data_IF_305694046643
#
_entry.id   IF_305694046643
#
_cell.length_a   1.000
_cell.length_b   1.000
_cell.length_c   1.000
_cell.angle_alpha   90.00
_cell.angle_beta   90.00
_cell.angle_gamma   90.00
#
_symmetry.space_group_name_H-M   'P 1'
#
loop_
_entity.id
_entity.type
_entity.pdbx_description
1 polymer ?
#
# COMPACT_ATOMS: atom_id res chain seq x y z
N UNK A 1 -1.26 16.92 15.02
CA UNK A 1 -0.16 16.83 15.44
C UNK A 1 0.98 16.60 14.30
N UNK A 2 0.53 15.46 13.76
CA UNK A 2 1.34 15.05 12.32
C UNK A 2 0.05 15.28 11.34
N UNK A 3 1.00 14.87 9.93
CA UNK A 3 0.01 14.33 8.95
C UNK A 3 1.79 13.75 7.87
N UNK A 4 0.60 13.13 6.70
CA UNK A 4 1.57 11.94 5.96
C UNK A 4 0.70 12.01 4.52
N UNK A 5 1.64 12.40 3.71
CA UNK A 5 0.62 12.40 2.10
C UNK A 5 2.01 11.47 1.74
N UNK A 6 0.95 10.19 0.67
CA UNK A 6 1.72 9.26 -0.19
C UNK A 6 1.31 9.95 -1.53
N UNK A 7 1.55 9.78 -2.63
CA UNK A 7 1.55 10.35 -3.83
C UNK A 7 2.83 9.67 -4.59
N UNK A 8 2.50 9.90 -6.06
CA UNK A 8 3.72 9.54 -7.19
C UNK A 8 4.68 10.32 -6.79
N UNK A 9 5.77 9.51 -7.73
CA UNK A 9 7.30 10.26 -7.16
C UNK A 9 7.26 12.05 -8.12
N UNK A 10 6.45 12.14 -8.79
CA UNK A 10 6.47 13.54 -9.46
C UNK A 10 5.56 14.79 -8.46
N UNK A 11 4.95 14.15 -6.98
CA UNK A 11 4.14 14.58 -6.86
C UNK A 11 4.19 16.29 -6.23
N UNK A 12 5.54 16.26 -4.91
CA UNK A 12 5.73 17.57 -5.21
C UNK A 12 6.22 18.61 -6.58
N UNK A 13 6.39 18.39 -7.55
CA UNK A 13 7.06 18.83 -8.44
C UNK A 13 5.41 19.22 -9.80
N UNK A 14 4.57 18.65 -9.22
CA UNK A 14 3.44 18.49 -10.25
C UNK A 14 2.50 20.28 -10.04
N UNK A 15 2.47 20.44 -11.41
CA UNK A 15 1.63 22.11 -11.39
C UNK A 15 -0.08 21.85 -10.67
N UNK A 16 -0.22 23.02 -9.45
CA UNK A 16 -1.95 22.75 -9.11
C UNK A 16 -1.59 24.15 -9.02
N UNK A 17 -3.34 24.36 -8.88
CA UNK A 17 -4.07 26.04 -9.11
C UNK A 17 -3.88 25.78 -7.28
N UNK A 18 -2.81 27.22 -6.97
CA UNK A 18 -2.72 27.44 -5.88
C UNK A 18 -4.29 28.57 -4.78
N UNK A 19 -4.48 28.63 -3.89
CA UNK A 19 -5.64 29.72 -3.22
C UNK A 19 -5.51 30.82 -3.91
N UNK A 20 -4.42 31.61 -4.59
CA UNK A 20 -4.38 32.88 -4.92
C UNK A 20 -4.53 33.02 -6.44
N UNK A 21 -4.90 31.81 -7.00
CA UNK A 21 -5.65 31.24 -8.45
C UNK A 21 -4.23 30.90 -9.55
N UNK A 22 -2.91 30.75 -9.29
CA UNK A 22 -1.51 30.87 -9.64
C UNK A 22 -1.63 29.59 -9.93
N UNK A 23 -0.91 28.89 -10.96
CA UNK A 23 -0.49 27.53 -11.18
C UNK A 23 1.29 27.28 -10.34
N UNK A 24 1.37 27.16 -9.54
CA UNK A 24 2.58 26.41 -8.66
C UNK A 24 3.03 25.23 -8.65
N UNK A 25 3.79 24.70 -8.09
CA UNK A 25 4.27 22.89 -7.64
C UNK A 25 3.24 22.89 -6.31
N UNK A 26 3.15 21.18 -6.39
CA UNK A 26 2.15 21.20 -5.20
C UNK A 26 3.20 21.41 -4.18
N UNK A 27 4.58 21.08 -4.09
CA UNK A 27 5.41 21.10 -3.09
C UNK A 27 5.50 22.69 -2.57
N UNK A 28 5.46 24.17 -3.48
CA UNK A 28 5.66 24.99 -2.74
C UNK A 28 4.23 25.67 -2.51
N UNK A 29 3.32 25.01 -3.06
CA UNK A 29 2.08 25.17 -1.80
C UNK A 29 1.60 24.60 -0.48
N UNK A 30 2.43 23.29 -0.48
CA UNK A 30 2.34 22.77 0.81
C UNK A 30 3.27 23.95 2.08
N UNK A 31 4.77 24.05 1.37
CA UNK A 31 5.63 24.45 1.85
C UNK A 31 5.08 26.17 2.56
N UNK A 32 4.17 26.40 1.42
CA UNK A 32 3.58 27.76 2.10
C UNK A 32 2.56 27.44 2.79
N UNK A 33 1.31 27.01 2.91
CA UNK A 33 0.19 26.78 3.43
C UNK A 33 0.46 26.02 5.09
N UNK A 34 1.37 25.22 4.92
CA UNK A 34 1.56 24.66 6.27
C UNK A 34 2.99 24.83 7.04
N UNK A 35 3.95 25.57 5.90
CA UNK A 35 5.47 25.48 6.56
C UNK A 35 5.75 26.41 8.22
N UNK A 36 3.87 27.00 8.20
CA UNK A 36 4.43 28.09 9.54
C UNK A 36 4.05 27.20 11.04
N UNK A 37 3.46 25.83 10.68
CA UNK A 37 2.66 25.23 11.80
C UNK A 37 3.86 23.92 11.71
N UNK A 38 4.14 24.08 10.42
CA UNK A 38 4.74 22.47 10.61
C UNK A 38 6.42 21.88 10.44
N UNK A 39 7.22 21.62 10.76
CA UNK A 39 8.44 21.29 10.11
C UNK A 39 7.94 19.97 9.15
N UNK A 40 8.36 20.29 7.88
CA UNK A 40 7.78 19.21 6.56
C UNK A 40 9.09 18.54 6.04
N UNK A 41 9.32 16.92 5.81
CA UNK A 41 10.43 16.77 5.22
C UNK A 41 9.93 15.83 3.92
N UNK A 42 10.27 16.06 2.66
CA UNK A 42 9.65 14.68 1.83
C UNK A 42 10.24 13.78 1.18
N UNK A 43 10.19 12.61 0.91
CA UNK A 43 11.64 11.76 0.17
C UNK A 43 10.73 10.84 -0.54
N UNK A 44 11.51 10.66 -1.59
CA UNK A 44 11.26 9.16 -2.46
C UNK A 44 11.75 8.18 -2.48
N UNK A 45 10.89 7.01 -1.76
CA UNK A 45 11.14 6.08 -1.71
C UNK A 45 10.84 4.70 -2.59
N UNK A 46 11.66 3.81 -2.84
CA UNK A 46 10.98 2.88 -2.92
C UNK A 46 10.79 1.93 -1.95
N UNK A 47 9.68 1.55 -2.35
CA UNK A 47 8.69 0.88 -1.09
C UNK A 47 9.17 -0.47 -1.10
N UNK A 48 10.54 -1.26 -2.01
CA UNK A 48 10.44 -2.76 -1.58
C UNK A 48 11.66 -2.44 -0.77
N UNK A 49 12.38 -1.73 -0.43
CA UNK A 49 13.22 -1.28 0.55
C UNK A 49 13.27 -1.03 2.10
N UNK A 50 11.65 -0.55 1.93
CA UNK A 50 11.05 -0.39 3.10
C UNK A 50 9.86 -1.40 3.97
N UNK A 51 9.70 -2.64 3.57
CA UNK A 51 9.16 -3.71 3.79
C UNK A 51 8.10 -3.78 3.02
N UNK A 52 8.18 -3.42 1.67
CA UNK A 52 6.66 -3.86 0.35
C UNK A 52 7.16 -4.90 -0.35
N UNK A 53 6.71 -6.05 -0.45
CA UNK A 53 6.88 -6.91 -1.64
C UNK A 53 7.15 -6.54 -3.08
N UNK A 54 6.99 -5.20 -3.37
CA UNK A 54 6.73 -5.02 -4.61
C UNK A 54 7.26 -3.49 -4.81
N UNK A 55 8.23 -3.32 -6.01
CA UNK A 55 8.58 -2.49 -6.14
C UNK A 55 7.95 -0.96 -6.97
N UNK A 56 7.62 -0.35 -5.76
CA UNK A 56 7.03 0.52 -5.99
C UNK A 56 7.45 2.30 -5.61
N UNK A 57 7.88 2.94 -6.57
CA UNK A 57 8.13 4.38 -6.13
C UNK A 57 7.61 5.17 -6.20
N UNK A 58 7.54 6.12 -5.05
CA UNK A 58 6.48 6.92 -4.15
C UNK A 58 7.22 8.09 -3.26
N UNK A 59 6.23 9.71 -3.74
CA UNK A 59 7.02 10.38 -2.63
C UNK A 59 6.02 10.35 -1.46
N UNK A 60 6.28 10.63 -0.30
CA UNK A 60 6.09 10.33 0.98
C UNK A 60 6.54 11.70 2.26
N UNK A 61 5.38 12.23 2.36
CA UNK A 61 5.74 13.81 2.83
C UNK A 61 5.45 14.00 4.30
N UNK A 62 6.16 14.15 5.06
CA UNK A 62 6.27 13.95 6.60
C UNK A 62 5.69 15.31 7.32
N UNK A 63 5.25 16.01 7.90
CA UNK A 63 4.73 17.17 8.75
C UNK A 63 4.77 16.95 10.22
N UNK A 64 5.87 17.56 10.98
CA UNK A 64 5.72 17.58 12.73
C UNK A 64 5.27 18.80 12.59
N UNK A 65 3.95 19.21 13.82
CA UNK A 65 3.46 20.38 13.84
C UNK A 65 4.87 20.83 14.94
N UNK A 66 5.81 22.10 14.89
CA UNK A 66 6.40 22.90 15.70
C UNK A 66 6.44 22.59 17.03
N UNK A 67 5.25 22.42 17.69
CA UNK A 67 5.32 22.34 19.07
C UNK A 67 6.06 21.33 19.47
N UNK A 68 5.73 19.91 18.73
CA UNK A 68 6.02 18.63 18.66
C UNK A 68 7.84 18.54 18.21
N UNK A 69 8.38 19.34 17.77
CA UNK A 69 9.37 19.46 16.66
C UNK A 69 10.91 19.54 17.90
N UNK A 70 10.60 19.92 18.86
CA UNK A 70 11.80 19.69 20.01
C UNK A 70 11.50 18.19 20.23
N UNK A 71 11.17 17.72 20.49
CA UNK A 71 11.40 16.09 20.76
C UNK A 71 11.36 14.65 19.26
N UNK A 72 10.58 15.45 18.59
CA UNK A 72 11.31 14.57 17.05
C UNK A 72 10.84 14.91 15.79
N UNK A 73 11.92 14.59 14.84
CA UNK A 73 12.42 14.97 13.70
C UNK A 73 11.33 14.34 12.64
N UNK A 74 10.34 15.27 12.03
CA UNK A 74 9.82 14.85 10.43
C UNK A 74 10.72 12.90 9.95
N UNK A 75 12.24 13.33 9.65
CA UNK A 75 12.98 12.68 9.62
C UNK A 75 12.91 10.49 10.23
N UNK A 76 13.08 10.90 11.25
CA UNK A 76 12.86 9.92 12.15
C UNK A 76 11.86 9.12 12.43
N UNK A 77 10.38 9.31 11.71
CA UNK A 77 9.14 9.15 11.61
C UNK A 77 9.33 7.91 10.02
N UNK A 78 10.50 7.88 9.10
CA UNK A 78 10.34 7.52 8.28
C UNK A 78 10.73 5.89 8.57
N UNK A 79 10.10 4.90 7.31
CA UNK A 79 10.31 3.95 7.63
C UNK A 79 11.84 3.29 7.75
N UNK A 80 12.67 2.28 8.19
CA UNK A 80 13.48 1.92 8.41
C UNK A 80 14.06 1.22 7.11
N UNK A 81 15.20 1.21 7.01
CA UNK A 81 15.85 0.18 5.48
C UNK A 81 15.61 -1.30 5.65
N UNK A 82 14.83 -2.24 4.64
CA UNK A 82 14.62 -3.68 5.31
C UNK A 82 14.95 -3.79 3.53
N UNK A 83 15.89 -5.28 3.74
CA UNK A 83 16.05 -6.31 2.31
C UNK A 83 15.29 -6.21 1.73
N UNK A 84 15.05 -6.20 0.56
CA UNK A 84 14.11 -6.52 -0.57
C UNK A 84 14.00 -8.05 -0.78
N UNK A 85 12.44 -8.56 -0.70
CA UNK A 85 12.18 -10.10 -1.09
C UNK A 85 12.29 -10.31 -2.35
N UNK A 86 12.51 -11.80 -2.78
CA UNK A 86 12.41 -12.31 -4.51
C UNK A 86 10.71 -12.74 -4.42
N UNK A 87 9.96 -12.78 -5.40
CA UNK A 87 8.66 -13.34 -5.77
C UNK A 87 8.69 -14.51 -5.30
N UNK A 88 10.03 -15.38 -5.02
CA UNK A 88 9.44 -16.74 -5.33
C UNK A 88 9.25 -16.71 -3.44
N UNK A 89 10.56 -16.10 -3.09
CA UNK A 89 10.34 -16.13 -1.65
C UNK A 89 8.86 -15.75 -0.79
N UNK A 90 7.55 -14.90 -1.80
CA UNK A 90 6.78 -14.35 -0.91
C UNK A 90 5.66 -15.36 -1.50
N UNK A 91 5.67 -16.10 -2.95
CA UNK A 91 4.68 -16.53 -3.48
C UNK A 91 4.89 -17.99 -4.27
N UNK A 92 6.35 -18.58 -4.01
CA UNK A 92 6.99 -19.75 -5.01
C UNK A 92 6.22 -20.94 -4.22
N UNK A 93 5.64 -21.33 -3.30
CA UNK A 93 4.80 -22.00 -2.10
C UNK A 93 3.73 -22.12 -2.85
N UNK A 94 3.16 -21.31 -2.91
CA UNK A 94 1.37 -21.14 -3.12
C UNK A 94 1.35 -22.47 -4.10
N UNK A 95 -0.07 -23.06 -4.06
CA UNK A 95 -0.46 -23.97 -5.46
C UNK A 95 -0.42 -23.36 -6.53
N UNK A 96 -0.29 -23.98 -7.43
CA UNK A 96 -0.72 -23.91 -8.87
C UNK A 96 -1.79 -23.96 -8.82
N UNK A 97 -2.60 -23.25 -9.83
CA UNK A 97 -3.88 -23.21 -10.21
C UNK A 97 -4.24 -23.61 -12.08
N UNK A 98 -5.16 -24.58 -11.87
CA UNK A 98 -5.92 -24.87 -13.14
C UNK A 98 -6.15 -23.79 -14.03
N UNK A 99 -6.96 -23.95 -15.28
CA UNK A 99 -7.43 -22.67 -16.01
C UNK A 99 -9.39 -22.52 -14.98
N UNK A 100 -9.30 -21.29 -15.32
CA UNK A 100 -10.29 -20.54 -14.13
C UNK A 100 -10.67 -21.51 -13.00
N UNK A 101 -9.70 -22.02 -12.40
CA UNK A 101 -10.03 -22.50 -10.69
C UNK A 101 -10.07 -21.50 -9.82
N UNK A 102 -10.52 -21.76 -8.62
CA UNK A 102 -10.44 -21.59 -7.29
C UNK A 102 -9.40 -21.96 -6.72
N UNK A 103 -8.62 -21.47 -5.94
CA UNK A 103 -8.35 -22.53 -5.07
C UNK A 103 -9.27 -23.28 -3.43
N UNK A 104 -9.62 -24.28 -3.29
CA UNK A 104 -10.02 -24.77 -2.26
C UNK A 104 -10.24 -24.66 -1.14
N UNK A 105 -8.99 -23.98 -0.87
CA UNK A 105 -8.54 -23.60 0.48
C UNK A 105 -8.43 -22.21 0.83
N UNK A 106 -7.94 -21.31 -0.57
CA UNK A 106 -8.46 -19.99 -0.55
C UNK A 106 -9.12 -19.39 -1.58
N UNK A 107 -10.27 -18.77 -1.33
CA UNK A 107 -11.47 -18.26 -2.17
C UNK A 107 -10.60 -16.89 -2.85
N UNK A 108 -9.45 -16.60 -2.77
CA UNK A 108 -9.07 -15.41 -2.99
C UNK A 108 -7.15 -15.57 -3.95
N UNK A 109 -7.58 -16.75 -3.58
CA UNK A 109 -5.90 -18.00 -4.72
C UNK A 109 -7.08 -18.23 -5.93
N UNK A 110 -7.38 -17.01 -6.87
CA UNK A 110 -7.93 -17.23 -8.20
C UNK A 110 -7.95 -16.07 -8.70
N UNK A 111 -7.65 -16.33 -10.35
CA UNK A 111 -7.39 -15.49 -11.43
C UNK A 111 -8.52 -15.11 -12.72
N UNK A 112 -8.56 -13.71 -13.44
CA UNK A 112 -9.48 -13.89 -14.08
C UNK A 112 -8.95 -14.44 -15.14
N UNK A 113 -9.88 -15.41 -16.02
CA UNK A 113 -9.87 -15.59 -17.31
C UNK A 113 -9.74 -15.17 -18.01
N UNK A 114 -9.05 -15.12 -19.34
CA UNK A 114 -9.11 -14.29 -20.77
C UNK A 114 -9.25 -14.98 -21.59
N UNK A 115 -9.76 -14.36 -22.58
CA UNK A 115 -10.01 -15.83 -23.92
C UNK A 115 -8.76 -16.49 -24.73
N UNK A 116 -8.58 -17.77 -24.32
CA UNK A 116 -7.58 -18.96 -24.58
C UNK A 116 -6.76 -18.86 -25.57
N UNK A 117 -7.31 -18.39 -26.60
CA UNK A 117 -6.25 -17.79 -27.87
C UNK A 117 -5.12 -17.46 -26.83
N UNK A 118 -5.27 -16.22 -25.99
CA UNK A 118 -4.41 -15.56 -25.40
C UNK A 118 -3.16 -16.45 -24.79
N UNK A 119 -3.53 -17.55 -24.26
CA UNK A 119 -2.68 -18.61 -23.93
C UNK A 119 -1.29 -18.56 -24.48
N UNK A 120 -1.59 -19.21 -25.58
CA UNK A 120 -0.50 -19.33 -26.84
C UNK A 120 0.35 -17.73 -27.09
N UNK A 121 0.07 -16.81 -26.56
CA UNK A 121 0.96 -15.99 -26.56
C UNK A 121 2.14 -15.30 -25.50
N UNK A 122 1.90 -16.31 -24.62
CA UNK A 122 2.63 -16.32 -23.33
C UNK A 122 3.22 -17.96 -22.62
N UNK A 123 2.45 -18.93 -23.68
CA UNK A 123 3.20 -20.27 -23.08
C UNK A 123 4.44 -20.10 -23.05
N UNK A 124 5.16 -19.92 -23.70
CA UNK A 124 6.59 -20.38 -24.34
C UNK A 124 7.73 -19.32 -23.86
N UNK A 125 7.13 -18.29 -23.19
CA UNK A 125 8.05 -17.16 -22.56
C UNK A 125 8.97 -17.54 -21.47
N UNK A 126 10.09 -17.13 -21.91
CA UNK A 126 10.90 -17.52 -20.30
C UNK A 126 10.54 -15.96 -19.43
N UNK A 127 11.19 -16.39 -18.50
CA UNK A 127 11.60 -15.29 -17.58
C UNK A 127 11.72 -14.25 -17.84
N UNK A 128 11.33 -12.68 -17.85
CA UNK A 128 11.55 -11.72 -18.50
C UNK A 128 11.18 -11.17 -20.27
N UNK A 129 10.66 -12.55 -20.92
CA UNK A 129 10.69 -12.60 -22.37
C UNK A 129 8.83 -11.68 -22.69
N UNK A 130 8.66 -11.28 -23.35
CA UNK A 130 7.55 -10.48 -24.25
C UNK A 130 7.15 -11.30 -25.35
N UNK A 131 5.73 -11.31 -25.15
CA UNK A 131 4.97 -11.90 -26.08
C UNK A 131 5.13 -11.22 -27.39
N UNK A 132 5.37 -9.85 -27.43
CA UNK A 132 5.57 -9.10 -28.64
C UNK A 132 7.15 -9.49 -29.83
N UNK A 133 8.00 -9.71 -28.55
CA UNK A 133 9.52 -10.46 -29.32
C UNK A 133 9.63 -12.21 -30.06
N UNK A 134 7.84 -12.43 -29.81
CA UNK A 134 8.00 -14.24 -30.18
C UNK A 134 8.21 -14.52 -31.60
N UNK A 135 8.92 -15.15 -32.00
CA UNK A 135 9.07 -15.55 -34.03
C UNK A 135 8.13 -15.24 -34.60
N UNK A 136 6.88 -16.54 -34.15
CA UNK A 136 5.84 -16.95 -34.54
C UNK A 136 4.93 -15.68 -34.23
N UNK A 137 4.46 -15.21 -35.49
CA UNK A 137 3.17 -13.97 -35.37
C UNK A 137 1.82 -14.61 -35.13
N UNK A 138 1.73 -15.84 -35.13
CA UNK A 138 0.23 -16.42 -34.45
C UNK A 138 0.60 -15.98 -32.95
N UNK A 139 1.80 -16.40 -32.55
CA UNK A 139 2.44 -16.13 -30.62
C UNK A 139 2.28 -15.09 -30.62
N UNK A 140 2.50 -13.95 -31.51
CA UNK A 140 2.36 -12.21 -30.85
C UNK A 140 0.63 -12.04 -30.38
N UNK A 141 0.88 -10.87 -29.17
CA UNK A 141 -0.23 -10.02 -29.41
C UNK A 141 -1.30 -9.89 -30.85
N UNK A 142 -2.67 -9.94 -31.12
CA UNK A 142 -3.23 -9.62 -31.81
C UNK A 142 -4.72 -9.30 -31.78
N UNK A 143 -5.37 -9.09 -32.49
CA UNK A 143 -6.62 -9.16 -32.98
C UNK A 143 -7.01 -9.37 -34.22
N UNK A 144 -8.01 -10.13 -34.15
CA UNK A 144 -9.07 -10.97 -35.71
C UNK A 144 -10.10 -9.97 -35.81
N UNK A 145 -10.14 -9.15 -37.46
CA UNK A 145 -10.86 -8.43 -37.47
C UNK A 145 -10.98 -8.78 -39.34
N UNK A 146 -12.48 -9.24 -39.50
CA UNK A 146 -12.52 -9.93 -40.77
C UNK A 146 -11.97 -11.03 -41.48
N UNK A 147 -11.73 -11.71 -40.04
CA UNK A 147 -10.71 -13.03 -40.53
C UNK A 147 -9.61 -13.07 -40.72
N UNK A 148 -9.00 -11.74 -40.50
CA UNK A 148 -7.21 -11.39 -40.78
C UNK A 148 -6.94 -11.14 -39.54
N UNK A 149 -5.45 -11.56 -39.27
CA UNK A 149 -5.09 -11.01 -38.19
C UNK A 149 -4.77 -9.89 -38.13
N UNK A 150 -4.20 -8.76 -37.30
CA UNK A 150 -3.89 -7.63 -36.67
C UNK A 150 -3.40 -7.54 -36.19
N UNK A 151 -2.09 -7.42 -36.17
CA UNK A 151 -0.97 -7.56 -34.84
C UNK A 151 -1.29 -6.23 -34.16
N UNK A 152 -1.05 -6.33 -32.50
CA UNK A 152 -1.23 -5.13 -31.75
C UNK A 152 -0.03 -3.99 -31.89
N UNK A 153 0.11 -3.29 -31.52
CA UNK A 153 0.87 -2.15 -30.99
C UNK A 153 1.48 -2.14 -29.92
N UNK A 154 3.17 -2.36 -29.82
CA UNK A 154 3.44 -2.23 -28.38
C UNK A 154 3.82 -1.27 -28.30
N UNK A 155 3.04 -0.57 -27.23
CA UNK A 155 2.92 0.64 -26.53
C UNK A 155 4.19 1.26 -25.66
N UNK A 156 4.11 -0.02 -24.34
CA UNK A 156 5.03 -0.23 -23.66
C UNK A 156 5.80 -1.45 -23.47
N UNK A 157 7.36 -1.57 -23.03
CA UNK A 157 8.07 -2.66 -23.10
C UNK A 157 7.24 -3.76 -21.90
N UNK A 158 6.56 -3.33 -20.90
CA UNK A 158 6.88 -4.51 -20.17
C UNK A 158 4.93 -5.28 -20.05
N UNK A 159 4.74 -5.15 -21.59
CA UNK A 159 2.81 -5.67 -21.63
C UNK A 159 3.44 -7.16 -22.35
N UNK A 160 2.69 -8.08 -21.68
CA UNK A 160 2.54 -9.66 -21.87
C UNK A 160 3.85 -10.11 -21.51
N UNK A 161 4.80 -9.69 -20.08
CA UNK A 161 6.04 -10.09 -20.01
C UNK A 161 5.84 -11.00 -18.80
N UNK A 162 6.81 -12.24 -19.06
CA UNK A 162 6.75 -13.34 -17.85
C UNK A 162 7.11 -12.54 -16.77
N UNK A 163 7.39 -12.73 -15.64
CA UNK A 163 7.66 -12.37 -14.50
C UNK A 163 8.90 -13.00 -14.09
N UNK A 164 10.34 -12.59 -13.41
CA UNK A 164 10.86 -13.49 -12.91
C UNK A 164 10.67 -14.01 -11.09
N UNK A 165 11.29 -15.41 -11.09
CA UNK A 165 11.08 -15.75 -9.55
C UNK A 165 11.99 -15.16 -8.97
N UNK A 166 13.32 -14.81 -9.37
CA UNK A 166 14.47 -14.00 -8.35
C UNK A 166 14.51 -12.94 -8.14
N UNK A 167 13.86 -11.99 -8.61
CA UNK A 167 13.64 -10.36 -8.53
C UNK A 167 12.20 -9.98 -7.71
N UNK A 168 12.52 -8.79 -6.88
CA UNK A 168 11.25 -8.37 -6.28
C UNK A 168 10.15 -8.62 -7.18
N UNK A 169 8.80 -8.22 -6.93
CA UNK A 169 7.49 -8.50 -7.53
C UNK A 169 7.57 -6.89 -7.96
N UNK A 170 7.68 -6.73 -9.14
CA UNK A 170 6.72 -4.97 -9.65
C UNK A 170 5.98 -4.45 -9.03
N UNK A 171 5.78 -2.73 -9.18
CA UNK A 171 4.85 -2.38 -8.73
C UNK A 171 3.46 -2.89 -9.42
N UNK A 172 2.14 -2.96 -8.75
CA UNK A 172 0.82 -3.43 -9.40
C UNK A 172 -0.16 -2.03 -9.47
N UNK A 173 -0.16 -2.42 -10.99
CA UNK A 173 -1.34 -1.44 -10.86
C UNK A 173 -2.79 -1.75 -10.74
N UNK A 174 -3.41 -1.01 -11.23
CA UNK A 174 -5.09 -1.24 -11.14
C UNK A 174 -6.14 -1.80 -12.19
N UNK A 175 -5.07 -2.11 -13.12
CA UNK A 175 -5.85 -3.23 -14.24
C UNK A 175 -4.56 -4.50 -14.43
N UNK A 176 -4.37 -4.55 -13.23
CA UNK A 176 -3.71 -6.41 -12.85
C UNK A 176 -4.51 -7.68 -13.00
N UNK A 177 -5.75 -7.33 -13.69
CA UNK A 177 -6.82 -8.18 -14.14
C UNK A 177 -6.75 -8.91 -15.70
N UNK A 178 -5.57 -8.18 -16.22
CA UNK A 178 -5.12 -8.24 -18.10
C UNK A 178 -3.75 -8.43 -18.02
N UNK A 179 -3.80 -9.48 -19.03
CA UNK A 179 -2.32 -9.89 -19.57
C UNK A 179 -1.78 -8.45 -20.35
N UNK A 180 -2.67 -7.65 -20.76
CA UNK A 180 -2.18 -6.72 -22.12
C UNK A 180 -1.92 -5.03 -20.89
N UNK A 181 -1.72 -5.75 -19.50
CA UNK A 181 -1.30 -4.54 -18.50
C UNK A 181 0.13 -4.81 -18.30
N UNK A 182 0.51 -4.12 -17.67
CA UNK A 182 2.36 -3.85 -17.33
C UNK A 182 2.48 -5.28 -16.47
N UNK A 183 3.50 -5.45 -16.68
CA UNK A 183 3.99 -7.04 -15.26
C UNK A 183 3.18 -7.64 -14.88
N UNK A 184 1.84 -7.77 -15.33
CA UNK A 184 0.92 -8.81 -14.92
C UNK A 184 1.11 -10.42 -14.91
N UNK A 185 2.01 -10.70 -15.58
CA UNK A 185 2.24 -12.52 -16.11
C UNK A 185 2.95 -13.16 -15.12
N UNK A 186 2.75 -14.18 -14.78
CA UNK A 186 2.97 -14.79 -13.46
C UNK A 186 4.32 -15.75 -13.83
N UNK A 187 5.29 -15.66 -12.84
CA UNK A 187 6.42 -16.60 -13.27
C UNK A 187 6.53 -17.36 -14.19
N UNK A 188 5.31 -18.55 -14.05
CA UNK A 188 5.55 -19.97 -14.42
C UNK A 188 4.58 -20.17 -15.03
N UNK A 189 3.11 -19.67 -14.62
CA UNK A 189 1.79 -20.63 -15.17
C UNK A 189 1.19 -19.12 -16.14
N UNK A 190 0.75 -19.88 -16.84
CA UNK A 190 0.02 -18.87 -18.21
C UNK A 190 -1.10 -17.65 -17.57
N UNK A 191 -0.88 -17.27 -16.37
CA UNK A 191 -1.78 -16.75 -16.00
C UNK A 191 -1.53 -15.47 -15.54
N UNK A 192 -2.31 -14.06 -15.25
CA UNK A 192 -1.88 -13.30 -14.66
C UNK A 192 -1.76 -13.39 -13.13
N UNK A 193 -1.76 -12.81 -11.60
CA UNK A 193 -1.43 -13.01 -10.34
C UNK A 193 -2.81 -13.20 -10.00
N UNK A 194 -3.26 -14.29 -9.04
CA UNK A 194 -4.76 -14.18 -8.50
C UNK A 194 -4.09 -12.82 -7.03
N UNK A 195 -5.62 -12.68 -6.79
CA UNK A 195 -5.78 -12.08 -5.86
C UNK A 195 -5.04 -12.17 -4.44
N UNK A 196 -5.28 -13.31 -4.31
CA UNK A 196 -4.33 -13.72 -2.78
C UNK A 196 -2.25 -13.49 -3.26
N UNK A 197 -2.04 -13.82 -4.17
CA UNK A 197 -0.70 -13.47 -4.48
C UNK A 197 -0.30 -12.09 -4.60
N UNK A 198 -2.07 -11.12 -4.85
CA UNK A 198 -1.69 -9.30 -4.95
C UNK A 198 -1.43 -9.34 -3.92
N UNK A 199 -2.34 -9.68 -2.94
CA UNK A 199 -1.77 -9.15 -1.51
C UNK A 199 -0.80 -9.28 -0.87
N UNK A 200 -0.25 -10.53 -0.66
CA UNK A 200 0.84 -10.95 -0.22
C UNK A 200 1.98 -9.83 -0.95
N UNK A 201 2.42 -9.48 -2.61
CA UNK A 201 2.96 -8.81 -2.80
C UNK A 201 2.65 -7.34 -2.59
N UNK A 202 1.78 -6.73 -1.87
CA UNK A 202 1.45 -5.20 -1.60
C UNK A 202 0.92 -5.60 0.24
N UNK A 203 1.89 -6.74 1.08
CA UNK A 203 1.88 -6.88 2.43
C UNK A 203 0.40 -6.92 2.64
N UNK A 204 -0.54 -6.91 2.21
CA UNK A 204 -2.15 -6.90 2.93
C UNK A 204 -2.16 -8.11 3.35
N UNK A 205 -2.84 -7.98 5.08
CA UNK A 205 -2.90 -9.25 5.47
C UNK A 205 -3.60 -10.23 5.29
N UNK A 206 -3.05 -11.61 5.34
CA UNK A 206 -4.15 -12.24 4.71
C UNK A 206 -5.80 -12.49 5.61
N UNK A 207 -6.26 -11.87 6.73
CA UNK A 207 -7.48 -12.13 7.49
C UNK A 207 -7.81 -11.04 6.52
N UNK A 208 -7.52 -9.91 5.93
CA UNK A 208 -8.16 -9.22 5.29
C UNK A 208 -9.42 -9.37 4.52
N UNK A 209 -10.86 -8.54 5.02
CA UNK A 209 -11.75 -8.95 4.39
C UNK A 209 -12.58 -7.87 3.07
N UNK A 210 -12.43 -8.55 1.87
CA UNK A 210 -12.51 -7.55 1.04
C UNK A 210 -14.49 -7.81 0.40
N UNK A 211 -15.00 -8.75 0.98
CA UNK A 211 -16.30 -8.80 1.02
C UNK A 211 -16.97 -8.91 2.97
N UNK A 212 -18.19 -9.07 2.63
CA UNK A 212 -18.71 -9.25 4.10
C UNK A 212 -18.99 -10.67 4.53
N UNK A 213 -18.14 -11.57 4.22
CA UNK A 213 -17.84 -12.97 4.65
C UNK A 213 -15.98 -13.30 5.32
N UNK A 214 -15.94 -13.93 6.30
CA UNK A 214 -14.79 -14.65 6.54
C UNK A 214 -14.51 -15.55 5.25
N UNK A 215 -13.23 -15.97 5.03
CA UNK A 215 -12.16 -16.88 4.42
C UNK A 215 -12.52 -18.56 4.46
N UNK A 216 -13.30 -18.62 5.80
CA UNK A 216 -13.52 -19.72 6.00
C UNK A 216 -15.36 -19.93 5.31
N UNK A 217 -16.24 -18.53 5.37
CA UNK A 217 -17.50 -19.06 4.76
C UNK A 217 -16.90 -18.61 3.24
N UNK A 218 -16.55 -17.90 3.04
CA UNK A 218 -15.62 -18.15 1.56
C UNK A 218 -15.79 -19.23 0.74
N UNK A 219 -14.45 -19.97 1.61
CA UNK A 219 -14.22 -21.41 1.25
C UNK A 219 -15.30 -22.74 1.46
N UNK A 220 -16.58 -22.34 2.67
CA UNK A 220 -17.41 -23.10 2.21
C UNK A 220 -18.37 -23.59 1.35
N UNK A 221 -18.23 -22.06 0.35
CA UNK A 221 -19.33 -21.66 -0.33
C UNK A 221 -19.34 -22.71 -1.85
N UNK A 222 -20.14 -23.56 -2.43
CA UNK A 222 -20.52 -23.74 -3.44
C UNK A 222 -19.87 -23.96 -4.44
N UNK A 223 -18.96 -24.13 -5.34
CA UNK A 223 -18.05 -23.78 -6.85
C UNK A 223 -19.20 -22.67 -7.50
N UNK A 224 -20.36 -22.98 -7.78
CA UNK A 224 -21.53 -21.84 -7.95
C UNK A 224 -20.97 -20.59 -7.91
N UNK A 225 -21.85 -20.67 -6.84
CA UNK A 225 -21.64 -19.67 -5.56
C UNK A 225 -20.16 -18.97 -5.62
N UNK A 226 -18.94 -19.50 -5.28
CA UNK A 226 -17.67 -19.08 -5.40
C UNK A 226 -17.04 -18.10 -6.62
N UNK A 227 -17.63 -18.69 -7.66
CA UNK A 227 -17.51 -18.55 -9.30
C UNK A 227 -18.24 -16.93 -9.69
N UNK A 228 -20.18 -16.79 -9.06
CA UNK A 228 -20.84 -15.72 -9.22
C UNK A 228 -19.87 -14.87 -8.49
N UNK A 229 -19.67 -14.77 -6.83
CA UNK A 229 -19.25 -13.78 -6.05
C UNK A 229 -17.78 -13.30 -6.89
N UNK A 230 -17.07 -14.21 -6.96
CA UNK A 230 -15.61 -13.82 -7.46
C UNK A 230 -15.99 -12.83 -8.63
N UNK A 231 -16.60 -13.32 -9.66
CA UNK A 231 -17.01 -12.84 -11.01
C UNK A 231 -17.66 -11.25 -10.85
N UNK A 232 -18.43 -11.03 -9.46
CA UNK A 232 -18.99 -10.13 -9.51
C UNK A 232 -17.78 -8.66 -8.94
N UNK A 233 -16.67 -9.25 -7.77
CA UNK A 233 -16.31 -8.80 -6.79
C UNK A 233 -14.38 -8.01 -7.17
N UNK A 234 -14.13 -9.46 -8.54
CA UNK A 234 -12.83 -9.51 -8.18
C UNK A 234 -12.18 -8.19 -8.73
N UNK A 235 -12.77 -7.43 -10.11
CA UNK A 235 -12.17 -6.37 -10.48
C UNK A 235 -12.26 -5.05 -9.74
N UNK A 236 -12.89 -4.99 -8.80
CA UNK A 236 -12.97 -3.85 -7.28
C UNK A 236 -11.67 -4.39 -6.94
N UNK A 237 -11.87 -5.59 -6.56
CA UNK A 237 -10.94 -6.06 -5.02
C UNK A 237 -9.62 -5.74 -5.78
N UNK A 238 -9.01 -6.25 -7.05
CA UNK A 238 -7.62 -6.03 -7.77
C UNK A 238 -7.28 -4.38 -7.94
N UNK A 239 -8.62 -3.83 -8.49
CA UNK A 239 -8.52 -2.19 -8.40
C UNK A 239 -7.75 -1.80 -7.22
N UNK A 240 -8.97 -2.00 -6.22
CA UNK A 240 -8.42 -1.59 -4.62
C UNK A 240 -7.14 -1.94 -4.40
N UNK A 241 -6.34 -3.13 -4.22
CA UNK A 241 -5.12 -3.76 -4.65
C UNK A 241 -4.11 -2.63 -5.04
N UNK A 242 -4.56 -2.30 -6.42
CA UNK A 242 -3.42 -1.28 -7.39
C UNK A 242 -3.74 -0.22 -7.06
N UNK A 243 -4.90 0.42 -6.20
CA UNK A 243 -5.09 2.16 -5.53
C UNK A 243 -3.92 1.52 -4.44
N UNK A 244 -4.08 0.56 -3.21
CA UNK A 244 -3.72 0.97 -1.83
C UNK A 244 -2.12 0.83 -2.37
N UNK A 245 -1.67 1.39 -1.17
CA UNK A 245 -0.52 1.67 -0.81
C UNK A 245 0.08 0.34 -0.01
N UNK A 246 1.19 -0.14 0.31
CA UNK A 246 1.69 -1.29 1.06
C UNK A 246 1.67 -0.97 2.35
N UNK A 247 0.98 -2.02 3.02
CA UNK A 247 0.32 -2.13 4.16
C UNK A 247 1.61 -1.81 5.23
N UNK A 248 2.83 -2.77 5.23
CA UNK A 248 4.57 -2.80 5.55
C UNK A 248 4.77 -1.54 6.38
N UNK A 249 5.08 -0.67 4.97
CA UNK A 249 5.81 0.45 4.83
C UNK A 249 5.08 1.63 6.21
N UNK A 250 3.90 1.75 5.55
CA UNK A 250 2.60 2.47 6.50
C UNK A 250 3.12 2.35 7.96
N UNK A 251 2.18 0.85 8.31
CA UNK A 251 2.76 -0.01 9.68
C UNK A 251 3.82 0.76 10.12
N UNK A 252 4.80 0.58 9.77
CA UNK A 252 6.38 0.99 10.51
C UNK A 252 5.91 2.86 10.77
N UNK A 253 5.76 3.59 9.98
CA UNK A 253 5.75 5.02 10.50
C UNK A 253 4.99 4.64 11.20
N UNK A 254 3.19 4.40 11.52
CA UNK A 254 2.18 4.18 12.89
C UNK A 254 3.08 3.80 13.74
N UNK A 255 3.97 2.78 13.76
CA UNK A 255 5.00 2.09 15.05
C UNK A 255 5.80 3.12 15.69
N UNK A 256 6.72 4.13 14.46
CA UNK A 256 7.74 5.43 14.84
C UNK A 256 6.85 6.38 15.71
N UNK A 257 5.59 6.73 15.05
CA UNK A 257 4.68 8.03 15.84
C UNK A 257 4.06 7.32 16.80
N UNK A 258 3.65 6.02 17.11
CA UNK A 258 3.44 5.24 18.36
C UNK A 258 4.39 5.11 19.28
N UNK A 259 5.24 4.57 19.24
CA UNK A 259 6.70 4.38 20.01
C UNK A 259 6.86 6.19 20.67
N UNK A 260 7.36 7.15 19.42
CA UNK A 260 7.52 8.53 19.89
C UNK A 260 6.45 9.44 21.38
N UNK A 261 5.24 9.06 20.51
CA UNK A 261 4.23 9.12 21.35
C UNK A 261 3.98 8.80 22.83
N UNK A 262 4.20 7.53 22.74
CA UNK A 262 4.37 6.94 24.71
C UNK A 262 5.73 7.24 25.17
N UNK A 263 6.86 7.75 24.69
CA UNK A 263 7.94 8.07 25.59
C UNK A 263 7.43 8.85 26.61
N UNK A 264 8.55 8.97 27.92
CA UNK A 264 7.84 9.84 29.21
C UNK A 264 8.16 11.20 28.88
N UNK A 265 8.87 11.01 28.32
CA UNK A 265 9.36 12.78 28.25
C UNK A 265 8.52 13.56 27.71
N UNK A 266 7.91 13.18 26.69
CA UNK A 266 6.90 13.45 25.54
C UNK A 266 5.67 13.29 26.36
N UNK A 267 5.14 12.54 26.94
CA UNK A 267 4.15 12.43 27.68
C UNK A 267 3.61 13.88 28.97
N UNK A 268 5.27 13.93 29.59
CA UNK A 268 5.82 14.48 30.72
C UNK A 268 5.10 16.56 30.34
N UNK A 269 5.89 16.47 28.88
CA UNK A 269 5.89 17.83 28.75
C UNK A 269 4.91 18.10 27.99
N UNK A 270 3.71 17.40 27.04
CA UNK A 270 2.03 17.71 26.91
C UNK A 270 1.62 18.03 28.12
N UNK A 271 1.70 16.90 29.42
CA UNK A 271 1.07 17.13 30.64
C UNK A 271 1.08 18.49 30.81
N UNK A 272 2.33 19.26 31.23
CA UNK A 272 2.83 20.29 31.26
C UNK A 272 2.35 21.61 30.64
N UNK A 273 1.92 21.43 29.28
CA UNK A 273 1.86 22.26 28.29
C UNK A 273 0.18 22.41 28.69
N UNK A 274 -0.67 21.71 28.91
CA UNK A 274 -2.36 21.14 29.10
C UNK A 274 -2.58 21.85 29.86
N UNK A 275 -1.86 21.63 30.87
CA UNK A 275 -1.98 22.05 32.48
C UNK A 275 -1.90 23.80 32.51
N UNK A 276 -1.00 24.49 31.57
CA UNK A 276 -0.40 25.56 31.28
C UNK A 276 -1.79 26.26 30.41
N UNK A 277 -2.04 26.07 29.61
CA UNK A 277 -2.68 26.00 28.29
C UNK A 277 -4.30 26.39 28.45
N UNK A 278 -4.55 25.54 29.93
CA UNK A 278 -6.07 25.44 29.90
C UNK A 278 -6.52 25.81 31.20
N UNK A 279 -5.05 26.30 32.50
CA UNK A 279 -5.29 26.98 33.87
C UNK A 279 -6.07 25.43 34.60
N UNK A 280 -5.78 24.41 34.22
CA UNK A 280 -5.96 23.36 35.40
C UNK A 280 -5.53 23.04 36.25
N UNK A 281 -6.22 23.64 37.51
CA UNK A 281 -5.99 23.40 39.48
C UNK A 281 -5.37 22.37 39.81
N UNK A 282 -6.18 21.29 38.95
CA UNK A 282 -6.46 20.04 39.97
C UNK A 282 -5.99 19.01 38.99
N UNK A 283 -5.74 17.55 39.49
CA UNK A 283 -5.50 16.46 38.38
C UNK A 283 -7.19 15.79 38.03
N UNK A 284 -8.53 15.87 38.95
CA UNK A 284 -9.35 15.45 38.42
C UNK A 284 -9.44 15.99 37.24
N UNK A 285 -9.42 17.30 36.98
CA UNK A 285 -9.68 18.81 35.81
C UNK A 285 -8.61 17.77 34.37
N UNK A 286 -7.78 17.37 35.12
CA UNK A 286 -7.01 17.56 33.88
C UNK A 286 -7.32 15.69 33.19
N UNK A 287 -7.91 14.72 34.04
CA UNK A 287 -7.98 13.47 33.76
C UNK A 287 -9.63 13.59 33.03
N UNK A 288 -10.55 14.24 33.50
CA UNK A 288 -11.54 14.28 32.54
C UNK A 288 -11.50 15.17 31.30
N UNK A 289 -10.24 16.08 31.52
CA UNK A 289 -10.35 16.66 30.03
C UNK A 289 -9.33 16.08 29.19
N UNK A 290 -8.64 15.31 29.07
CA UNK A 290 -8.14 14.25 28.46
C UNK A 290 -8.64 13.08 28.30
N UNK A 291 -9.61 12.04 29.16
CA UNK A 291 -10.55 11.69 29.01
C UNK A 291 -11.75 11.89 27.72
N UNK A 292 -11.79 13.60 28.24
CA UNK A 292 -13.01 13.99 26.60
C UNK A 292 -12.27 14.62 25.86
N UNK A 293 -11.14 14.51 25.84
CA UNK A 293 -9.84 14.91 24.48
C UNK A 293 -9.03 13.94 24.32
N UNK A 294 -9.04 12.40 24.13
CA UNK A 294 -8.35 11.70 23.71
C UNK A 294 -6.96 12.05 23.18
N UNK A 295 -6.06 12.20 23.51
CA UNK A 295 -4.70 12.59 23.39
C UNK A 295 -4.24 11.09 22.91
N UNK A 296 -4.93 9.72 22.79
CA UNK A 296 -4.27 8.59 22.52
C UNK A 296 -3.25 8.07 23.16
N UNK A 297 -3.34 8.91 24.64
CA UNK A 297 -2.27 8.34 25.86
C UNK A 297 -2.53 7.03 26.06
N UNK A 298 -1.73 5.97 25.73
CA UNK A 298 -2.36 4.73 26.68
C UNK A 298 -2.32 4.60 27.77
N UNK A 299 -2.77 3.56 28.46
CA UNK A 299 -3.60 3.74 29.81
C UNK A 299 -2.22 3.42 30.87
N UNK A 300 -0.79 3.28 30.82
CA UNK A 300 -0.22 3.73 31.34
C UNK A 300 0.67 5.03 31.54
N UNK A 301 -0.08 5.70 30.18
CA UNK A 301 0.47 7.34 30.92
C UNK A 301 -0.96 7.69 31.25
N UNK A 302 -1.89 7.62 31.62
CA UNK A 302 -3.21 7.45 32.39
C UNK A 302 -2.76 8.00 33.93
N UNK A 303 -1.49 6.29 34.42
CA UNK A 303 -1.17 6.11 35.63
C UNK A 303 -0.21 7.22 35.78
N UNK A 304 1.15 7.33 35.06
CA UNK A 304 2.17 8.40 35.23
C UNK A 304 1.39 9.99 35.40
N UNK A 305 0.15 10.39 34.76
CA UNK A 305 -0.17 11.61 34.58
C UNK A 305 -0.91 11.41 36.53
N UNK A 306 -1.65 10.59 36.44
CA UNK A 306 -1.76 10.59 38.50
C UNK A 306 -0.90 10.47 39.15
N UNK A 307 -0.02 10.05 39.16
CA UNK A 307 1.30 10.35 39.83
C UNK A 307 2.14 11.45 39.86
N UNK A 308 2.17 11.92 38.40
CA UNK A 308 2.61 13.19 38.36
C UNK A 308 1.84 14.74 39.07
N UNK A 309 0.19 14.52 38.77
CA UNK A 309 -0.42 15.38 40.13
C UNK A 309 -0.21 15.71 41.27
N UNK A 310 -0.27 14.09 41.54
CA UNK A 310 -0.18 13.80 43.07
C UNK A 310 1.01 14.14 43.85
N UNK A 311 2.31 14.12 43.35
CA UNK A 311 3.62 14.79 43.57
C UNK A 311 3.96 16.00 43.81
N UNK A 312 3.04 17.04 43.09
CA UNK A 312 2.77 18.73 43.44
C UNK A 312 2.24 19.14 44.64
N UNK A 313 1.54 17.87 45.39
CA UNK A 313 0.51 17.92 46.64
C UNK A 313 1.52 18.44 47.94
N UNK A 314 2.89 17.38 47.61
CA UNK A 314 3.70 17.39 48.82
C UNK A 314 4.61 18.85 48.61
#
# INVERSE_FOLDING_TARGET
>A
RFFIFENVAAFMKTGCTAPDGSVKAIGDVIYKELGEKYIIASRILNFKNYGSNSSRTRTVVIGVNREMAEYVSPIELYPAYVEEKSLRSIIGNMPELEWGEICSSDFYHAFRTYPERMRCWIHDLKEGECAFDNQDELKRPHKIVDGKIVPNIQKNGDKYTRQYWDKVAPCIHTRNDQLASQNTVHPKEDRVFSVRELMKIMTIPDEFKWVNFSLEELNALPEKNKKALLKKEEIKIRQSIGEAVPTNVFFQIAENIKNFMEQEHFTTAIINKTIENYKLEDAENLIKFIQNNPLNLGNASLARIAELTNSKRE
#
